data_IF_336422749279
#
_entry.id   IF_336422749279
#
_cell.length_a   1.000
_cell.length_b   1.000
_cell.length_c   1.000
_cell.angle_alpha   90.00
_cell.angle_beta   90.00
_cell.angle_gamma   90.00
#
_symmetry.space_group_name_H-M   'P 1'
#
loop_
_entity.id
_entity.type
_entity.pdbx_description
1 polymer ?
#
# COMPACT_ATOMS: atom_id res chain seq x y z
N UNK A 1 -3.77 4.65 4.16
CA UNK A 1 -2.55 5.05 3.83
C UNK A 1 -2.47 6.53 3.67
N UNK A 2 -2.29 7.85 4.51
CA UNK A 2 -2.53 8.73 3.65
C UNK A 2 -1.11 9.25 4.26
N UNK A 3 -0.37 9.55 3.14
CA UNK A 3 0.91 10.50 2.92
C UNK A 3 1.64 9.89 3.55
N UNK A 4 2.72 11.66 4.29
CA UNK A 4 3.91 10.95 5.08
C UNK A 4 3.69 10.27 6.29
N UNK A 5 2.46 10.53 6.56
CA UNK A 5 1.95 9.91 8.01
C UNK A 5 1.56 8.11 7.93
N UNK A 6 1.25 7.87 7.06
CA UNK A 6 1.54 6.42 6.50
C UNK A 6 2.78 6.49 6.57
N UNK A 7 3.47 6.76 5.30
CA UNK A 7 4.54 6.70 5.40
C UNK A 7 6.08 5.94 6.43
N UNK A 8 5.41 7.08 7.14
CA UNK A 8 6.51 7.25 8.70
C UNK A 8 6.26 5.52 9.38
N UNK A 9 5.79 4.81 8.90
CA UNK A 9 5.02 3.50 9.77
C UNK A 9 5.56 2.41 8.66
N UNK A 10 5.73 2.81 7.29
CA UNK A 10 5.39 1.80 6.25
C UNK A 10 7.17 1.68 5.65
N UNK A 11 8.03 1.81 6.34
CA UNK A 11 9.53 1.33 6.17
C UNK A 11 10.10 0.39 6.38
N UNK A 12 9.12 -0.45 5.87
CA UNK A 12 8.97 -2.25 6.01
C UNK A 12 10.03 -2.97 5.34
N UNK A 13 10.08 -4.29 5.60
CA UNK A 13 10.44 -5.68 4.83
C UNK A 13 9.75 -6.25 3.59
N UNK A 14 8.37 -6.12 3.98
CA UNK A 14 7.21 -6.32 3.18
C UNK A 14 6.05 -5.95 3.59
N UNK A 15 5.06 -4.98 2.59
CA UNK A 15 3.98 -4.16 2.83
C UNK A 15 3.12 -4.89 2.09
N UNK A 16 2.24 -5.07 2.93
CA UNK A 16 0.69 -5.97 2.32
C UNK A 16 -0.48 -4.53 2.55
N UNK A 17 -1.54 -4.67 1.73
CA UNK A 17 -2.58 -3.77 1.67
C UNK A 17 -4.21 -4.83 1.67
N UNK A 18 -4.77 -4.43 2.57
CA UNK A 18 -6.34 -4.74 2.05
C UNK A 18 -6.59 -4.41 0.79
N UNK A 19 -7.43 -5.11 -0.29
CA UNK A 19 -7.85 -5.25 -1.47
C UNK A 19 -8.29 -3.52 -1.91
N UNK A 20 -9.14 -3.43 -0.74
CA UNK A 20 -10.21 -2.14 -1.02
C UNK A 20 -9.34 -1.28 -0.32
N UNK A 21 -8.33 -1.68 0.26
CA UNK A 21 -7.59 0.16 1.41
C UNK A 21 -6.82 0.91 -0.25
N UNK A 22 -6.84 2.21 0.39
CA UNK A 22 -5.61 3.39 -0.46
C UNK A 22 -4.45 3.74 0.29
N UNK A 23 -3.75 4.02 -0.78
CA UNK A 23 -2.38 4.19 -0.44
C UNK A 23 -2.36 6.00 -1.24
N UNK A 24 -1.88 6.86 -0.55
CA UNK A 24 -1.93 8.35 -1.63
C UNK A 24 -1.11 9.24 -0.72
N UNK A 25 -0.62 9.68 -1.44
CA UNK A 25 0.55 11.16 -1.29
C UNK A 25 -0.69 12.41 -0.86
N UNK A 26 -1.74 12.23 -1.00
CA UNK A 26 -2.42 13.31 -1.25
C UNK A 26 -4.04 12.76 -0.87
N UNK A 27 -5.18 13.62 0.20
CA UNK A 27 -5.99 13.00 -0.25
C UNK A 27 -7.22 13.37 -1.80
N UNK A 28 -7.55 12.48 -2.71
CA UNK A 28 -8.20 13.22 -4.37
C UNK A 28 -8.63 14.27 -4.17
N UNK A 29 -9.86 14.44 -3.05
CA UNK A 29 -10.22 15.64 -2.87
C UNK A 29 -9.67 16.93 -2.87
N UNK A 30 -8.45 16.85 -2.51
CA UNK A 30 -7.71 18.07 -2.51
C UNK A 30 -6.66 18.07 -3.45
N UNK A 31 -6.27 16.89 -4.25
CA UNK A 31 -6.06 16.91 -5.37
C UNK A 31 -6.78 17.70 -6.52
N UNK A 32 -8.35 17.46 -6.32
CA UNK A 32 -8.97 17.86 -7.42
C UNK A 32 -9.31 19.30 -7.17
N UNK A 33 -9.18 19.97 -6.06
CA UNK A 33 -8.93 21.16 -5.71
C UNK A 33 -7.92 22.38 -6.15
N UNK A 34 -6.40 21.01 -6.51
CA UNK A 34 -5.56 21.74 -6.43
C UNK A 34 -5.30 21.81 -8.01
N UNK A 35 -5.10 21.04 -9.03
CA UNK A 35 -5.35 20.55 -10.22
C UNK A 35 -6.34 21.23 -11.14
N UNK A 36 -7.46 21.13 -10.50
CA UNK A 36 -8.44 21.74 -11.57
C UNK A 36 -9.76 23.06 -10.99
N UNK A 37 -9.04 22.96 -9.82
CA UNK A 37 -9.75 24.22 -8.47
C UNK A 37 -11.35 23.77 -8.84
N UNK A 38 -11.34 22.64 -8.14
CA UNK A 38 -12.83 22.32 -8.61
C UNK A 38 -13.30 20.70 -7.40
N UNK A 39 -12.93 20.95 -6.34
CA UNK A 39 -13.40 19.61 -5.21
C UNK A 39 -14.09 18.44 -5.82
N UNK A 40 -15.02 18.87 -6.15
CA UNK A 40 -16.48 18.33 -7.10
C UNK A 40 -15.58 16.58 -8.32
N UNK A 41 -14.59 17.29 -8.43
CA UNK A 41 -13.54 16.70 -9.48
C UNK A 41 -12.77 15.29 -8.76
N UNK A 42 -12.79 14.96 -7.47
CA UNK A 42 -12.37 13.90 -6.57
C UNK A 42 -12.48 12.81 -7.24
N UNK A 43 -13.78 12.27 -7.97
CA UNK A 43 -13.33 10.78 -8.53
C UNK A 43 -12.19 10.37 -9.75
N UNK A 44 -12.61 11.92 -10.45
CA UNK A 44 -11.10 11.94 -12.03
C UNK A 44 -9.62 12.01 -11.50
N UNK A 45 -9.79 12.80 -9.39
CA UNK A 45 -8.32 12.94 -9.52
C UNK A 45 -8.34 11.03 -8.58
N UNK A 46 -8.87 10.50 -8.25
CA UNK A 46 -8.26 9.22 -7.56
C UNK A 46 -8.06 8.42 -8.50
N UNK A 47 -8.58 7.93 -9.29
CA UNK A 47 -8.52 7.50 -11.21
C UNK A 47 -7.12 7.60 -11.65
N UNK A 48 -6.67 8.78 -11.97
CA UNK A 48 -5.31 9.06 -12.01
C UNK A 48 -4.37 9.21 -10.96
N UNK A 49 -4.57 9.48 -10.00
CA UNK A 49 -3.60 9.03 -8.49
C UNK A 49 -3.10 7.85 -8.55
N UNK A 50 -3.80 6.63 -9.15
CA UNK A 50 -3.51 5.63 -8.90
C UNK A 50 -3.60 4.71 -7.36
N UNK A 51 -4.53 5.22 -6.88
CA UNK A 51 -4.00 4.80 -5.08
C UNK A 51 -4.82 3.40 -4.90
N UNK A 52 -5.28 2.57 -5.46
CA UNK A 52 -5.71 1.14 -5.36
C UNK A 52 -4.54 0.07 -4.84
N UNK A 53 -5.07 -0.74 -4.25
CA UNK A 53 -4.15 -1.97 -3.77
C UNK A 53 -3.34 -2.28 -5.12
N UNK A 54 -4.02 -2.71 -6.17
CA UNK A 54 -3.52 -2.89 -7.96
C UNK A 54 -2.49 -2.11 -8.29
N UNK A 55 -2.78 -1.06 -8.35
CA UNK A 55 -1.89 0.16 -8.19
C UNK A 55 -0.99 0.21 -7.71
N UNK A 56 -1.01 0.21 -6.38
CA UNK A 56 0.58 0.09 -5.52
C UNK A 56 1.21 -1.29 -6.04
N UNK A 57 0.54 -1.95 -5.97
CA UNK A 57 1.57 -3.70 -6.41
C UNK A 57 2.00 -3.17 -7.73
N UNK A 58 1.48 -3.05 -8.96
CA UNK A 58 2.24 -2.53 -10.38
C UNK A 58 2.73 -1.57 -10.21
N UNK A 59 3.38 -1.16 -9.57
CA UNK A 59 4.25 0.35 -9.35
C UNK A 59 5.25 -0.35 -8.93
N UNK A 60 5.02 -1.29 -8.07
CA UNK A 60 6.38 -2.08 -7.17
C UNK A 60 6.75 -1.79 -5.44
N UNK A 61 5.09 -1.07 -5.11
CA UNK A 61 5.51 -0.13 -3.93
C UNK A 61 4.50 -1.35 -2.90
N UNK A 62 3.57 -1.84 -3.33
CA UNK A 62 2.79 -2.82 -2.36
C UNK A 62 3.30 -4.59 -2.53
N UNK A 63 4.03 -5.34 -2.42
CA UNK A 63 4.10 -6.62 -2.47
C UNK A 63 3.19 -7.62 -2.37
N UNK A 64 2.04 -7.62 -1.71
CA UNK A 64 0.94 -8.45 -1.29
C UNK A 64 -0.24 -7.48 -1.20
N UNK A 65 -1.41 -7.97 -1.92
CA UNK A 65 -2.78 -7.96 -1.36
C UNK A 65 -3.53 -8.78 -0.56
N UNK A 66 -4.08 -8.53 0.44
CA UNK A 66 -5.01 -9.21 1.52
C UNK A 66 -6.25 -8.95 0.93
N UNK A 67 -6.69 -10.21 0.00
CA UNK A 67 -8.13 -10.08 -0.25
C UNK A 67 -9.16 -9.99 0.76
N UNK A 68 -10.55 -8.90 0.50
CA UNK A 68 -11.69 -8.55 1.42
C UNK A 68 -12.44 -9.91 1.26
N UNK A 69 -13.60 -9.72 2.11
CA UNK A 69 -14.69 -10.41 1.89
C UNK A 69 -15.61 -10.20 0.58
N UNK A 70 -16.62 -10.65 0.06
CA UNK A 70 -17.32 -9.82 -0.72
C UNK A 70 -18.13 -9.29 -0.17
N UNK A 71 -18.40 -7.35 -0.95
CA UNK A 71 -19.20 -6.66 0.05
C UNK A 71 -18.05 -5.81 0.99
N UNK A 72 -17.03 -6.21 1.00
CA UNK A 72 -15.52 -5.58 1.87
C UNK A 72 -15.58 -5.93 3.13
N UNK A 73 -14.50 -5.68 4.04
CA UNK A 73 -13.72 -6.18 5.49
C UNK A 73 -14.72 -5.72 6.15
N UNK A 74 -15.87 -5.04 6.05
CA UNK A 74 -16.54 -4.63 7.69
C UNK A 74 -17.74 -5.67 7.47
N UNK A 75 -18.28 -6.23 6.53
CA UNK A 75 -19.48 -7.39 6.63
C UNK A 75 -18.68 -8.56 7.72
N UNK A 76 -17.77 -8.99 7.26
CA UNK A 76 -17.54 -10.21 7.37
C UNK A 76 -15.62 -9.56 8.50
N UNK A 77 -15.32 -8.92 9.78
CA UNK A 77 -14.42 -8.47 10.20
C UNK A 77 -13.47 -9.66 10.90
N UNK A 78 -14.33 -11.06 11.03
CA UNK A 78 -13.27 -12.31 11.70
C UNK A 78 -12.58 -12.92 10.32
N UNK A 79 -13.42 -12.91 9.19
CA UNK A 79 -12.65 -13.18 8.38
C UNK A 79 -11.64 -12.82 7.72
N UNK A 80 -11.39 -11.31 7.69
CA UNK A 80 -10.30 -10.34 7.43
C UNK A 80 -9.74 -10.64 8.10
N UNK A 81 -9.67 -10.54 9.92
CA UNK A 81 -8.94 -10.52 11.12
C UNK A 81 -7.78 -11.87 10.71
N UNK A 82 -8.74 -13.07 10.56
CA UNK A 82 -8.31 -14.40 9.98
C UNK A 82 -7.04 -14.30 8.39
N UNK A 83 -7.74 -13.73 7.68
CA UNK A 83 -6.47 -13.11 6.35
C UNK A 83 -5.53 -12.46 6.61
N UNK A 84 -5.78 -11.34 7.80
CA UNK A 84 -4.48 -10.58 8.10
C UNK A 84 -3.51 -11.37 9.07
N UNK A 85 -3.89 -12.45 9.94
CA UNK A 85 -3.23 -13.08 10.76
C UNK A 85 -2.80 -14.30 9.92
N UNK A 86 -2.81 -14.70 9.04
CA UNK A 86 -2.03 -15.83 8.02
C UNK A 86 -1.09 -15.07 7.30
N UNK A 87 -1.20 -13.98 6.44
CA UNK A 87 -0.07 -12.98 5.93
C UNK A 87 0.70 -13.82 6.63
N UNK A 88 0.66 -12.30 8.28
CA UNK A 88 1.06 -12.23 8.90
C UNK A 88 2.58 -13.18 9.58
N UNK A 89 1.63 -14.23 10.22
CA UNK A 89 2.32 -15.65 10.35
C UNK A 89 3.62 -15.99 8.91
N UNK A 90 3.04 -16.13 7.98
CA UNK A 90 3.56 -16.69 7.12
C UNK A 90 4.70 -16.21 6.44
N UNK A 91 4.07 -13.91 6.82
CA UNK A 91 5.74 -13.41 6.39
C UNK A 91 6.59 -13.24 7.24
N UNK A 92 6.47 -13.04 8.90
CA UNK A 92 7.15 -13.42 9.91
C UNK A 92 8.00 -14.43 9.70
N UNK A 93 7.18 -15.92 9.09
CA UNK A 93 7.75 -17.41 9.32
C UNK A 93 9.20 -17.00 8.36
N UNK A 94 8.92 -16.57 7.35
CA UNK A 94 9.64 -16.10 6.07
C UNK A 94 10.74 -15.51 6.33
N UNK A 95 10.58 -14.40 6.90
CA UNK A 95 11.54 -13.28 7.12
C UNK A 95 12.44 -13.76 8.41
N UNK A 96 12.21 -14.13 9.50
CA UNK A 96 12.73 -14.88 10.44
C UNK A 96 14.26 -15.60 10.15
N UNK A 97 13.74 -16.11 8.69
CA UNK A 97 14.84 -17.47 8.13
C UNK A 97 16.19 -16.68 7.27
N UNK A 98 15.99 -14.81 7.15
CA UNK A 98 16.43 -14.62 6.63
C UNK A 98 18.05 -13.80 7.16
N UNK A 99 19.19 -13.67 7.40
CA UNK A 99 19.85 -13.36 8.10
C UNK A 99 19.57 -11.71 8.48
N UNK A 100 20.24 -11.22 9.42
CA UNK A 100 20.07 -9.43 9.60
C UNK A 100 20.61 -8.56 8.84
N UNK A 101 21.80 -8.65 8.43
CA UNK A 101 22.48 -7.93 7.50
C UNK A 101 21.42 -7.60 6.06
N UNK A 102 21.46 -9.43 5.64
CA UNK A 102 20.61 -9.21 4.14
C UNK A 102 18.88 -8.53 4.68
N UNK A 103 18.23 -8.68 5.74
CA UNK A 103 17.12 -7.98 5.79
C UNK A 103 17.48 -6.58 5.81
N UNK A 104 18.37 -5.90 6.29
CA UNK A 104 18.66 -4.80 5.76
C UNK A 104 18.58 -4.14 4.66
N UNK A 105 19.86 -4.92 4.05
CA UNK A 105 20.12 -4.46 2.88
C UNK A 105 19.11 -4.56 1.59
N UNK A 106 18.04 -5.64 2.07
CA UNK A 106 17.13 -6.02 0.74
C UNK A 106 15.69 -4.38 1.16
N UNK A 107 15.49 -4.44 1.92
CA UNK A 107 14.90 -3.16 2.37
C UNK A 107 15.34 -1.52 1.77
N UNK A 108 16.53 -1.48 2.26
CA UNK A 108 17.67 -0.91 1.58
C UNK A 108 17.34 -0.17 0.22
N UNK A 109 17.65 -1.53 -0.48
CA UNK A 109 17.31 -2.09 -2.03
C UNK A 109 16.07 -1.64 -2.44
N UNK A 110 14.96 -2.03 -1.90
CA UNK A 110 13.46 -1.80 -1.73
C UNK A 110 13.12 -0.57 -2.16
N UNK A 111 13.14 0.35 -1.27
CA UNK A 111 13.11 1.70 -1.27
C UNK A 111 13.90 2.25 -2.48
N UNK A 112 15.37 2.23 -2.68
CA UNK A 112 16.16 2.46 -3.49
C UNK A 112 15.39 2.32 -4.79
N UNK A 113 14.65 1.21 -4.92
CA UNK A 113 13.89 1.04 -6.66
C UNK A 113 13.14 1.62 -6.81
N UNK A 114 12.41 2.33 -5.68
CA UNK A 114 11.06 2.90 -6.38
C UNK A 114 11.39 4.56 -7.04
N UNK A 115 10.72 4.45 -8.07
CA UNK A 115 10.59 5.87 -8.73
C UNK A 115 11.38 5.30 -10.26
N UNK A 116 10.55 6.36 -10.98
CA UNK A 116 11.35 5.86 -12.57
C UNK A 116 11.87 7.26 -13.10
N UNK A 117 12.66 7.56 -13.64
CA UNK A 117 13.89 9.22 -14.24
C UNK A 117 13.82 8.52 -15.30
N UNK A 118 14.20 9.71 -16.56
CA UNK A 118 15.23 9.52 -17.47
C UNK A 118 16.23 10.26 -17.56
N UNK A 119 17.55 9.79 -17.65
CA UNK A 119 18.69 11.55 -17.75
C UNK A 119 19.00 11.69 -18.69
#
# INVERSE_FOLDING_TARGET
>A
GGSGGALALAVCDELAMLQNAIYSVISPRSAASILWKDPTKEKEAAEILKITAEDLVRFGVCDKIIPEPEGGAHLQPAVTADSIYEYIVDAVSRLKTVDMEKLLDDRYKKFRKIGMFTE
#
